data_IF_576273597778
#
_entry.id   IF_576273597778
#
_cell.length_a   1.000
_cell.length_b   1.000
_cell.length_c   1.000
_cell.angle_alpha   90.00
_cell.angle_beta   90.00
_cell.angle_gamma   90.00
#
_symmetry.space_group_name_H-M   'P 1'
#
loop_
_entity.id
_entity.type
_entity.pdbx_description
1 polymer ?
#
# COMPACT_ATOMS: atom_id res chain seq x y z
N UNK A 1 -10.89 2.48 11.66
CA UNK A 1 -10.19 1.35 10.77
C UNK A 1 -11.50 1.53 9.37
N UNK A 2 -12.33 0.65 9.80
CA UNK A 2 -13.58 0.31 9.13
C UNK A 2 -14.32 1.65 8.61
N UNK A 3 -14.31 2.31 9.59
CA UNK A 3 -14.92 3.43 9.39
C UNK A 3 -14.38 4.64 8.18
N UNK A 4 -13.06 4.13 7.89
CA UNK A 4 -12.55 5.17 7.64
C UNK A 4 -12.50 4.41 5.98
N UNK A 5 -12.53 3.34 6.05
CA UNK A 5 -12.47 2.05 4.69
C UNK A 5 -13.69 3.05 3.74
N UNK A 6 -14.70 2.93 5.37
CA UNK A 6 -16.23 3.01 4.09
C UNK A 6 -16.64 4.46 3.67
N UNK A 7 -15.43 5.70 4.53
CA UNK A 7 -15.26 6.89 3.71
C UNK A 7 -14.98 7.17 2.48
N UNK A 8 -13.82 6.27 2.26
CA UNK A 8 -13.05 6.30 1.13
C UNK A 8 -13.59 5.69 -0.10
N UNK A 9 -14.56 4.85 0.44
CA UNK A 9 -15.26 3.97 -0.57
C UNK A 9 -16.00 5.20 -1.06
N UNK A 10 -16.81 6.02 0.06
CA UNK A 10 -18.38 6.71 -0.24
C UNK A 10 -17.34 7.83 -1.33
N UNK A 11 -16.50 8.34 -0.97
CA UNK A 11 -15.65 9.37 -1.85
C UNK A 11 -15.33 8.96 -3.28
N UNK A 12 -14.95 8.05 -3.34
CA UNK A 12 -14.65 7.54 -4.72
C UNK A 12 -15.70 7.16 -5.51
N UNK A 13 -16.88 6.39 -4.92
CA UNK A 13 -18.43 6.66 -5.85
C UNK A 13 -19.07 8.40 -5.82
N UNK A 14 -18.48 9.00 -5.10
CA UNK A 14 -19.01 10.57 -5.34
C UNK A 14 -18.02 11.07 -6.39
N UNK A 15 -16.74 10.67 -6.69
CA UNK A 15 -16.34 11.45 -7.81
C UNK A 15 -16.62 10.77 -9.28
N UNK A 16 -16.69 9.69 -9.22
CA UNK A 16 -17.20 8.93 -10.67
C UNK A 16 -18.73 9.49 -10.62
N UNK A 17 -19.91 9.69 -9.62
CA UNK A 17 -20.94 10.45 -10.51
C UNK A 17 -20.66 11.48 -10.88
N UNK A 18 -19.65 12.16 -10.28
CA UNK A 18 -19.55 13.90 -10.72
C UNK A 18 -18.60 14.21 -11.94
N UNK A 19 -17.87 13.49 -12.21
CA UNK A 19 -17.14 12.95 -13.58
C UNK A 19 -17.95 12.81 -14.11
N UNK A 20 -19.12 11.53 -14.39
CA UNK A 20 -20.48 10.88 -15.39
C UNK A 20 -21.00 12.40 -15.90
N UNK A 21 -21.45 13.33 -14.67
CA UNK A 21 -22.06 14.54 -14.89
C UNK A 21 -21.44 15.63 -15.80
N UNK A 22 -20.45 15.91 -15.76
CA UNK A 22 -19.50 16.87 -16.15
C UNK A 22 -19.13 15.98 -17.81
N UNK A 23 -19.29 15.18 -18.03
CA UNK A 23 -19.15 14.64 -19.53
C UNK A 23 -20.15 14.78 -20.26
N UNK A 24 -22.04 14.13 -19.28
CA UNK A 24 -22.70 14.69 -20.15
C UNK A 24 -23.02 15.94 -20.33
N UNK A 25 -22.78 16.74 -19.27
CA UNK A 25 -23.15 17.94 -19.56
C UNK A 25 -22.34 18.81 -20.58
N UNK A 26 -20.86 18.39 -20.90
CA UNK A 26 -20.04 18.87 -22.30
C UNK A 26 -20.66 18.23 -23.15
N UNK A 27 -20.97 16.97 -23.23
CA UNK A 27 -21.69 16.49 -24.65
C UNK A 27 -22.81 16.76 -25.22
N UNK A 28 -23.67 17.28 -24.13
CA UNK A 28 -25.12 18.02 -24.16
C UNK A 28 -24.78 19.34 -24.57
N UNK A 29 -23.88 20.36 -24.29
CA UNK A 29 -23.75 21.87 -24.15
C UNK A 29 -23.17 21.96 -26.23
N UNK A 30 -22.72 21.10 -26.09
CA UNK A 30 -21.96 21.44 -27.71
C UNK A 30 -22.73 21.10 -28.71
N UNK A 31 -23.91 19.64 -28.61
CA UNK A 31 -25.16 19.96 -29.80
C UNK A 31 -26.26 20.87 -29.59
N UNK A 32 -25.96 21.42 -28.73
CA UNK A 32 -27.30 22.59 -28.50
C UNK A 32 -26.57 24.55 -29.26
N UNK A 33 -25.54 24.34 -29.17
CA UNK A 33 -24.88 25.49 -30.39
C UNK A 33 -24.85 25.64 -32.06
N UNK A 34 -24.16 24.44 -32.55
CA UNK A 34 -24.52 23.57 -34.15
C UNK A 34 -25.83 23.94 -34.68
N UNK A 35 -26.89 23.94 -33.81
CA UNK A 35 -28.35 23.82 -34.47
C UNK A 35 -29.32 25.41 -34.49
N UNK A 36 -28.15 26.54 -33.95
CA UNK A 36 -29.17 27.96 -33.72
C UNK A 36 -28.26 28.51 -34.94
N UNK A 37 -27.28 28.10 -35.55
CA UNK A 37 -26.30 29.31 -36.46
C UNK A 37 -26.53 28.60 -37.92
N UNK A 38 -27.07 27.58 -37.93
CA UNK A 38 -27.35 27.14 -39.31
C UNK A 38 -28.40 27.30 -40.10
N UNK A 39 -29.70 27.64 -39.50
CA UNK A 39 -30.69 28.66 -39.87
C UNK A 39 -30.96 29.84 -40.50
N UNK A 40 -29.51 30.46 -40.28
CA UNK A 40 -29.53 31.60 -40.81
C UNK A 40 -28.57 32.01 -42.27
N UNK A 41 -28.01 30.56 -42.76
CA UNK A 41 -26.85 30.74 -43.90
C UNK A 41 -27.88 30.31 -45.01
N UNK A 42 -28.71 29.66 -44.98
CA UNK A 42 -29.32 29.00 -46.60
C UNK A 42 -29.66 30.07 -47.05
N UNK A 43 -29.34 31.26 -47.38
CA UNK A 43 -29.76 32.16 -48.17
C UNK A 43 -28.84 32.84 -49.20
N UNK A 44 -27.71 32.54 -48.80
CA UNK A 44 -26.39 33.66 -49.73
C UNK A 44 -25.69 32.60 -50.07
N UNK A 45 -25.53 31.70 -51.23
CA UNK A 45 -24.39 31.64 -51.96
C UNK A 45 -25.16 29.86 -52.81
N UNK A 46 -25.24 30.13 -54.45
CA UNK A 46 -25.15 29.79 -55.50
C UNK A 46 -24.19 30.44 -55.91
N UNK A 47 -23.00 29.17 -56.63
CA UNK A 47 -21.89 29.46 -57.41
C UNK A 47 -20.91 29.72 -56.55
N UNK A 48 -19.67 28.75 -56.04
CA UNK A 48 -19.19 28.45 -57.45
C UNK A 48 -18.15 27.05 -56.45
N UNK A 49 -18.04 26.12 -57.29
CA UNK A 49 -16.79 25.06 -57.04
C UNK A 49 -15.66 25.36 -56.87
N UNK A 50 -15.32 24.68 -55.81
CA UNK A 50 -13.38 24.34 -55.39
C UNK A 50 -13.76 23.28 -54.67
N UNK A 51 -12.97 21.98 -55.29
CA UNK A 51 -12.92 20.75 -54.48
C UNK A 51 -11.41 21.08 -53.32
N UNK A 52 -12.03 20.70 -51.77
CA UNK A 52 -11.20 20.99 -50.61
C UNK A 52 -11.34 20.84 -49.37
N UNK A 53 -12.68 20.22 -49.68
CA UNK A 53 -13.47 20.19 -47.97
C UNK A 53 -13.14 18.85 -47.28
N UNK A 54 -12.92 17.85 -48.26
CA UNK A 54 -13.03 16.50 -47.29
C UNK A 54 -11.65 16.19 -46.75
N UNK A 55 -10.88 16.52 -46.28
CA UNK A 55 -9.90 16.46 -45.30
C UNK A 55 -9.62 17.10 -43.96
N UNK A 56 -10.44 17.67 -43.60
CA UNK A 56 -11.58 18.40 -42.52
C UNK A 56 -11.90 17.62 -42.00
N UNK A 57 -12.93 17.25 -42.19
CA UNK A 57 -14.45 15.82 -41.51
C UNK A 57 -13.29 15.08 -40.98
N UNK A 58 -12.56 14.37 -41.70
CA UNK A 58 -12.10 12.99 -41.58
C UNK A 58 -11.01 13.29 -40.37
N UNK A 59 -10.26 14.47 -40.43
CA UNK A 59 -9.47 14.54 -39.25
C UNK A 59 -10.12 15.42 -38.12
N UNK A 60 -11.21 15.90 -37.65
CA UNK A 60 -11.58 15.64 -36.42
C UNK A 60 -12.48 15.05 -36.00
N UNK A 61 -13.06 13.86 -36.75
CA UNK A 61 -13.84 12.81 -36.68
C UNK A 61 -12.59 11.70 -35.60
N UNK A 62 -10.90 11.71 -36.23
CA UNK A 62 -9.98 10.89 -35.43
C UNK A 62 -9.70 11.16 -34.93
N UNK A 63 -9.73 12.86 -34.48
CA UNK A 63 -8.78 13.50 -32.92
C UNK A 63 -10.72 13.57 -31.69
N UNK A 64 -11.55 13.73 -32.36
CA UNK A 64 -12.55 12.90 -31.61
C UNK A 64 -12.55 11.77 -31.26
N UNK A 65 -12.53 10.66 -32.12
CA UNK A 65 -12.33 9.22 -31.74
C UNK A 65 -10.94 9.05 -30.93
N UNK A 66 -9.83 9.50 -30.80
CA UNK A 66 -8.48 9.99 -30.14
C UNK A 66 -8.86 10.33 -28.73
N UNK A 67 -9.95 11.26 -28.51
CA UNK A 67 -9.85 12.18 -27.31
C UNK A 67 -10.90 10.86 -26.59
N UNK A 68 -11.58 10.13 -26.96
CA UNK A 68 -12.91 9.21 -26.52
C UNK A 68 -12.15 8.03 -26.26
N UNK A 69 -10.80 7.27 -26.56
CA UNK A 69 -9.82 6.35 -26.27
C UNK A 69 -9.13 6.71 -25.06
N UNK A 70 -9.15 7.83 -24.16
CA UNK A 70 -8.08 8.02 -23.31
C UNK A 70 -8.90 7.74 -22.13
N UNK A 71 -10.53 7.96 -21.91
CA UNK A 71 -11.04 7.59 -20.99
C UNK A 71 -11.46 6.35 -20.63
N UNK A 72 -11.05 5.90 -21.26
CA UNK A 72 -10.92 3.77 -21.12
C UNK A 72 -10.30 3.68 -20.12
N UNK A 73 -9.43 4.41 -19.37
CA UNK A 73 -8.32 3.89 -18.11
C UNK A 73 -8.68 2.90 -17.02
N UNK A 74 -9.57 2.28 -17.81
CA UNK A 74 -9.89 0.96 -16.65
C UNK A 74 -9.04 0.44 -15.63
N UNK A 75 -9.28 1.25 -14.55
CA UNK A 75 -8.96 0.40 -12.79
C UNK A 75 -8.09 -0.55 -13.34
N UNK A 76 -6.94 -0.98 -12.93
CA UNK A 76 -5.71 -2.26 -12.88
C UNK A 76 -6.23 -2.97 -11.89
N UNK A 77 -7.74 -3.41 -11.48
CA UNK A 77 -8.04 -4.24 -10.73
C UNK A 77 -6.69 -5.46 -10.02
N UNK A 78 -6.95 -6.12 -11.56
CA UNK A 78 -5.72 -6.93 -11.71
C UNK A 78 -4.58 -6.91 -10.95
N UNK A 79 -3.49 -5.43 -11.30
CA UNK A 79 -2.66 -5.57 -11.15
C UNK A 79 -2.39 -5.11 -9.71
N UNK A 80 -3.41 -4.80 -8.58
CA UNK A 80 -3.53 -3.98 -7.43
C UNK A 80 -4.03 -5.54 -7.20
N UNK A 81 -4.30 -6.47 -7.57
CA UNK A 81 -4.58 -7.72 -6.83
C UNK A 81 -3.41 -8.60 -6.87
N UNK A 82 -2.79 -8.24 -8.04
CA UNK A 82 -1.32 -9.07 -8.54
C UNK A 82 -0.27 -8.45 -7.20
N UNK A 83 -0.12 -7.55 -7.06
CA UNK A 83 0.46 -6.54 -5.90
C UNK A 83 0.51 -7.40 -4.43
N UNK A 84 -0.64 -7.26 -4.50
CA UNK A 84 -1.64 -7.44 -3.18
C UNK A 84 -0.84 -8.94 -2.75
N UNK A 85 -1.39 -10.02 -3.49
CA UNK A 85 -1.37 -11.53 -3.83
C UNK A 85 0.27 -11.71 -3.80
N UNK A 86 1.15 -11.00 -4.50
CA UNK A 86 2.89 -10.89 -4.22
C UNK A 86 3.43 -10.95 -3.01
N UNK A 87 2.94 -9.85 -2.12
CA UNK A 87 3.45 -9.34 -0.49
C UNK A 87 2.97 -9.92 0.17
N UNK A 88 1.76 -10.86 0.15
CA UNK A 88 1.49 -12.19 0.78
C UNK A 88 1.55 -13.24 0.59
N UNK A 89 2.74 -13.51 -0.44
CA UNK A 89 3.49 -14.84 -0.99
C UNK A 89 4.81 -14.23 -0.66
N UNK A 90 5.35 -13.00 -0.43
CA UNK A 90 6.37 -12.50 0.46
C UNK A 90 6.53 -12.91 1.84
N UNK A 91 5.65 -12.34 2.64
CA UNK A 91 5.03 -12.78 3.94
C UNK A 91 5.00 -14.40 4.31
N UNK A 92 4.74 -14.96 3.36
CA UNK A 92 4.70 -16.52 3.37
C UNK A 92 6.23 -17.28 3.07
N UNK A 93 7.16 -16.44 2.08
CA UNK A 93 8.36 -17.26 2.08
C UNK A 93 9.16 -16.82 3.51
N UNK A 94 8.86 -15.45 4.32
CA UNK A 94 9.14 -14.97 5.36
C UNK A 94 8.86 -15.84 6.39
N UNK A 95 7.69 -16.51 6.53
CA UNK A 95 7.46 -17.58 7.67
C UNK A 95 8.25 -18.68 7.10
N UNK A 96 8.58 -19.35 6.03
CA UNK A 96 9.43 -20.80 5.87
C UNK A 96 10.67 -20.29 6.01
N UNK A 97 11.45 -19.20 6.01
CA UNK A 97 12.60 -18.58 5.89
C UNK A 97 13.41 -19.33 7.13
N UNK A 98 13.12 -19.32 8.64
CA UNK A 98 13.93 -19.48 9.52
C UNK A 98 14.85 -20.83 9.16
N UNK A 99 14.43 -21.93 8.87
CA UNK A 99 14.61 -23.40 8.40
C UNK A 99 16.05 -22.87 7.97
N UNK A 100 15.77 -22.35 6.56
CA UNK A 100 16.96 -21.88 6.03
C UNK A 100 18.10 -21.35 6.12
N UNK A 101 17.74 -20.06 7.28
CA UNK A 101 18.38 -19.05 8.07
C UNK A 101 19.20 -20.34 9.06
N UNK A 102 18.64 -20.90 10.15
CA UNK A 102 19.68 -21.71 10.38
C UNK A 102 20.13 -22.58 9.76
N UNK A 103 19.88 -23.65 9.06
CA UNK A 103 21.00 -24.21 8.10
C UNK A 103 21.99 -22.97 7.66
N UNK A 104 22.03 -21.90 7.22
CA UNK A 104 22.90 -21.03 6.17
C UNK A 104 24.02 -20.65 7.34
N UNK A 105 23.37 -20.30 8.64
CA UNK A 105 24.59 -20.00 9.73
C UNK A 105 25.28 -21.06 10.37
N UNK A 106 24.53 -22.20 10.38
CA UNK A 106 25.59 -23.33 10.90
C UNK A 106 26.24 -23.97 9.73
N UNK A 107 25.99 -23.88 8.36
CA UNK A 107 26.97 -24.71 8.00
C UNK A 107 27.83 -23.28 7.22
N UNK A 108 28.07 -22.25 7.02
CA UNK A 108 28.89 -21.00 6.68
C UNK A 108 29.46 -20.43 8.23
N UNK A 109 28.71 -20.09 8.64
CA UNK A 109 29.66 -19.08 9.65
C UNK A 109 29.48 -19.92 11.27
N UNK A 110 29.17 -21.06 11.37
CA UNK A 110 29.00 -21.91 12.73
C UNK A 110 28.44 -21.26 13.94
N UNK A 111 27.34 -20.38 13.48
CA UNK A 111 26.86 -19.57 14.75
C UNK A 111 25.34 -20.34 14.85
N UNK A 112 25.02 -20.00 16.14
CA UNK A 112 23.99 -20.87 16.99
C UNK A 112 22.48 -20.32 16.04
N UNK A 113 21.82 -21.43 15.52
CA UNK A 113 20.22 -20.92 15.57
C UNK A 113 19.43 -19.67 15.65
N UNK A 114 19.62 -19.44 16.85
CA UNK A 114 18.74 -18.27 17.40
C UNK A 114 19.77 -17.01 16.77
N UNK A 115 20.89 -16.69 16.55
CA UNK A 115 21.07 -15.56 15.93
C UNK A 115 21.11 -15.71 14.96
N UNK A 116 21.25 -16.80 13.85
CA UNK A 116 21.48 -16.80 12.74
C UNK A 116 20.04 -16.42 12.01
N UNK A 117 19.01 -17.02 12.65
CA UNK A 117 17.66 -16.84 12.26
C UNK A 117 17.11 -15.20 12.28
N UNK A 118 17.39 -14.66 13.93
CA UNK A 118 17.48 -13.34 14.03
C UNK A 118 18.05 -12.35 12.88
N UNK A 119 19.34 -12.68 12.30
CA UNK A 119 20.18 -11.79 11.74
C UNK A 119 19.90 -11.85 10.19
N UNK A 120 19.07 -13.15 10.03
CA UNK A 120 18.77 -13.44 8.62
C UNK A 120 16.73 -12.37 8.33
N UNK A 121 16.26 -13.02 9.33
CA UNK A 121 15.38 -11.64 9.39
C UNK A 121 15.20 -10.36 9.78
N UNK A 122 15.90 -9.73 10.19
CA UNK A 122 16.51 -8.79 10.07
C UNK A 122 17.40 -8.15 8.47
N UNK A 123 18.16 -8.85 8.02
CA UNK A 123 18.07 -8.24 6.94
C UNK A 123 17.24 -8.88 5.53
N UNK A 124 16.17 -9.57 5.91
CA UNK A 124 15.34 -9.88 4.58
C UNK A 124 14.42 -8.11 5.11
N UNK A 125 13.59 -7.82 6.45
CA UNK A 125 13.29 -7.02 6.58
C UNK A 125 14.29 -5.63 5.91
N UNK A 126 15.05 -5.21 6.28
CA UNK A 126 15.91 -4.04 5.43
C UNK A 126 15.91 -4.67 3.94
N UNK A 127 15.88 -5.63 2.86
CA UNK A 127 15.71 -5.28 1.87
C UNK A 127 14.03 -5.52 1.69
N UNK A 128 12.69 -5.59 2.28
CA UNK A 128 12.08 -5.60 2.37
C UNK A 128 11.42 -3.91 2.32
N UNK A 129 12.05 -3.25 3.58
CA UNK A 129 12.37 -1.83 3.03
C UNK A 129 12.23 -1.19 2.07
N UNK A 130 13.47 -1.84 1.82
CA UNK A 130 14.06 -1.03 0.30
C UNK A 130 12.99 -1.50 -1.24
N UNK A 131 12.95 -2.67 -1.29
CA UNK A 131 12.35 -3.11 -2.70
C UNK A 131 10.61 -2.94 -2.70
N UNK A 132 10.13 -3.08 -1.48
CA UNK A 132 9.01 -2.55 -1.06
C UNK A 132 7.93 -2.14 -1.99
N UNK A 133 8.28 -0.69 -2.02
CA UNK A 133 8.32 0.59 -2.99
C UNK A 133 8.35 0.28 -4.35
N UNK A 134 9.07 -0.37 -4.82
CA UNK A 134 9.56 -0.73 -6.40
C UNK A 134 8.26 -1.67 -6.88
N UNK A 135 7.53 -2.77 -5.75
CA UNK A 135 6.72 -4.20 -6.07
C UNK A 135 5.72 -3.76 -7.11
N UNK A 136 4.58 -2.31 -6.67
CA UNK A 136 3.60 -2.07 -7.41
C UNK A 136 4.16 -1.57 -8.57
N UNK A 137 4.62 -0.74 -9.17
CA UNK A 137 5.62 -0.97 -10.39
C UNK A 137 5.99 -1.87 -11.40
N UNK A 138 6.78 -3.48 -10.64
CA UNK A 138 6.96 -4.54 -11.24
C UNK A 138 6.33 -4.61 -12.30
N UNK A 139 4.80 -4.61 -12.20
CA UNK A 139 3.68 -5.83 -12.27
C UNK A 139 3.85 -4.56 -13.80
N UNK A 140 3.80 -3.53 -14.24
CA UNK A 140 3.13 -1.73 -14.37
C UNK A 140 3.94 -1.20 -15.07
N UNK A 141 3.22 -0.90 -16.22
CA UNK A 141 3.87 0.53 -17.33
C UNK A 141 3.01 1.97 -17.21
N UNK A 142 2.07 1.52 -16.50
CA UNK A 142 1.44 2.91 -16.49
C UNK A 142 1.63 3.32 -14.91
N UNK A 143 1.91 4.61 -15.01
CA UNK A 143 1.82 6.03 -13.66
C UNK A 143 0.41 5.25 -12.71
N UNK A 144 0.57 5.26 -11.59
CA UNK A 144 -0.43 4.82 -10.20
C UNK A 144 -1.32 5.38 -9.96
N UNK A 145 -2.75 5.55 -10.17
CA UNK A 145 -3.68 6.46 -10.27
C UNK A 145 -4.44 6.79 -8.54
N UNK A 146 -5.22 7.86 -8.54
CA UNK A 146 -5.29 7.85 -6.93
C UNK A 146 -6.47 6.98 -6.75
N UNK A 147 -7.39 6.52 -7.54
CA UNK A 147 -8.19 5.60 -7.08
C UNK A 147 -8.13 4.70 -6.97
N UNK A 148 -6.46 3.89 -7.68
CA UNK A 148 -6.32 2.38 -7.33
C UNK A 148 -5.48 2.47 -5.74
N UNK A 149 -4.48 3.98 -5.69
CA UNK A 149 -3.91 3.98 -4.17
C UNK A 149 -4.94 4.11 -3.09
N UNK A 150 -6.01 4.53 -3.47
CA UNK A 150 -7.12 4.62 -2.34
C UNK A 150 -7.74 3.16 -2.25
N UNK A 151 -8.08 2.16 -3.36
CA UNK A 151 -8.30 0.91 -3.23
C UNK A 151 -7.58 -0.42 -2.20
N UNK A 152 -6.45 -0.10 -2.57
CA UNK A 152 -5.49 -0.67 -2.08
C UNK A 152 -5.56 -0.48 -0.58
N UNK A 153 -5.66 1.26 0.06
CA UNK A 153 -5.65 1.78 1.12
C UNK A 153 -6.96 1.54 1.91
N UNK A 154 -8.01 0.76 1.23
CA UNK A 154 -9.63 0.20 1.63
C UNK A 154 -9.39 -1.26 2.11
N UNK A 155 -8.51 -2.08 1.08
CA UNK A 155 -8.23 -3.46 1.07
C UNK A 155 -7.32 -3.54 2.33
N UNK A 156 -6.19 -2.95 2.37
CA UNK A 156 -5.21 -2.73 4.06
C UNK A 156 -6.00 -2.80 5.14
N UNK A 157 -6.85 -2.00 5.03
CA UNK A 157 -7.78 -1.14 6.18
C UNK A 157 -9.07 -2.25 6.74
N UNK A 158 -9.53 -3.24 5.76
CA UNK A 158 -10.35 -4.10 5.79
C UNK A 158 -9.39 -5.22 6.82
N UNK A 159 -8.24 -6.00 5.71
CA UNK A 159 -8.02 -6.77 6.18
C UNK A 159 -7.29 -6.58 8.06
N UNK A 160 -6.72 -5.23 8.06
CA UNK A 160 -6.36 -4.87 9.41
C UNK A 160 -7.48 -5.35 10.38
N UNK A 161 -8.16 -4.75 10.05
CA UNK A 161 -9.57 -4.84 10.60
C UNK A 161 -9.93 -6.04 11.33
N UNK A 162 -9.92 -7.18 10.10
CA UNK A 162 -10.47 -8.54 10.41
C UNK A 162 -9.67 -8.90 11.20
N UNK A 163 -8.05 -8.96 11.31
CA UNK A 163 -6.85 -9.52 11.72
C UNK A 163 -7.25 -9.05 13.24
N UNK A 164 -7.20 -7.91 13.57
CA UNK A 164 -7.53 -7.43 14.73
C UNK A 164 -8.93 -8.44 15.53
N UNK A 165 -9.80 -8.24 14.60
CA UNK A 165 -11.20 -8.83 15.67
C UNK A 165 -10.72 -10.61 15.52
N UNK A 166 -9.86 -10.95 14.37
CA UNK A 166 -9.20 -12.88 14.83
C UNK A 166 -8.64 -12.71 15.99
N UNK A 167 -7.65 -12.05 15.80
CA UNK A 167 -6.48 -12.13 17.41
C UNK A 167 -7.26 -11.51 18.33
N UNK A 168 -8.30 -10.42 18.50
CA UNK A 168 -8.78 -10.07 19.44
C UNK A 168 -9.75 -12.01 20.16
N UNK A 169 -10.38 -12.46 19.14
CA UNK A 169 -11.74 -13.41 19.56
C UNK A 169 -10.45 -14.68 19.85
N UNK A 170 -9.47 -14.92 19.75
CA UNK A 170 -8.37 -15.96 20.48
C UNK A 170 -7.56 -15.12 21.44
N UNK A 171 -7.09 -14.08 21.67
CA UNK A 171 -6.20 -13.33 22.54
C UNK A 171 -6.78 -12.32 22.61
N UNK A 172 -7.72 -11.62 23.88
CA UNK A 172 -8.37 -10.33 23.75
C UNK A 172 -7.22 -9.27 23.95
N UNK A 173 -6.43 -9.57 25.06
CA UNK A 173 -5.11 -8.29 25.08
C UNK A 173 -4.65 -8.28 23.92
N UNK A 174 -4.07 -9.43 23.07
CA UNK A 174 -2.95 -9.02 22.20
C UNK A 174 -3.78 -8.63 21.04
N UNK A 175 -4.90 -8.60 20.97
CA UNK A 175 -6.08 -8.23 19.74
C UNK A 175 -5.75 -6.34 20.14
N UNK A 176 -6.38 -6.31 21.29
CA UNK A 176 -6.19 -5.21 21.93
C UNK A 176 -4.78 -3.93 21.48
N UNK A 177 -4.16 -4.69 21.97
CA UNK A 177 -2.66 -4.06 21.78
C UNK A 177 -2.40 -3.66 20.48
N UNK A 178 -2.26 -4.35 19.74
CA UNK A 178 -2.33 -4.65 17.92
C UNK A 178 -3.36 -3.42 17.23
N UNK A 179 -4.84 -3.26 17.33
CA UNK A 179 -5.38 -2.18 17.06
C UNK A 179 -4.97 -1.01 18.12
N UNK A 180 -4.74 -1.08 19.12
CA UNK A 180 -4.03 0.13 19.62
C UNK A 180 -2.71 0.64 19.14
N UNK A 181 -2.20 0.14 18.64
CA UNK A 181 -0.95 0.46 17.82
C UNK A 181 -1.26 0.59 16.78
N UNK A 182 -2.30 -0.49 15.86
CA UNK A 182 -1.37 -0.23 14.09
C UNK A 182 -3.31 0.93 14.31
N UNK A 183 -3.75 1.19 14.65
CA UNK A 183 -5.30 1.72 14.25
C UNK A 183 -4.50 3.65 13.93
N UNK A 184 -3.74 4.18 14.78
CA UNK A 184 -2.96 5.06 14.72
C UNK A 184 -2.52 5.28 13.48
N UNK A 185 -1.21 4.14 13.15
CA UNK A 185 -0.94 4.42 11.77
C UNK A 185 -1.35 4.17 10.07
N UNK A 186 -2.70 3.62 10.78
CA UNK A 186 -3.94 2.96 9.81
C UNK A 186 -4.86 4.42 9.42
N UNK A 187 -4.69 5.59 10.16
CA UNK A 187 -5.14 6.51 10.48
C UNK A 187 -4.57 7.79 9.56
N UNK A 188 -3.18 7.94 10.02
CA UNK A 188 -2.24 8.66 9.56
C UNK A 188 -1.60 8.55 7.91
N UNK A 189 -1.41 6.94 7.71
CA UNK A 189 -1.05 6.75 6.37
C UNK A 189 -2.13 7.26 5.47
N UNK A 190 -2.11 7.95 4.83
CA UNK A 190 -2.78 8.48 3.50
C UNK A 190 -2.37 8.34 2.36
N UNK A 191 -3.38 8.69 1.04
CA UNK A 191 -2.56 8.53 -0.18
C UNK A 191 -2.14 9.65 -0.55
N UNK A 192 -0.71 9.57 -1.58
CA UNK A 192 0.34 10.71 -1.51
C UNK A 192 0.46 11.82 -2.53
N UNK A 193 -0.38 12.89 -2.90
CA UNK A 193 -0.52 13.52 -4.17
C UNK A 193 1.13 14.49 -4.29
N UNK A 194 0.97 14.87 -5.95
CA UNK A 194 2.10 15.17 -6.18
C UNK A 194 2.08 16.64 -6.11
N UNK A 195 0.86 17.31 -5.91
CA UNK A 195 0.86 18.98 -5.97
C UNK A 195 0.97 19.70 -4.70
N UNK A 196 1.74 19.30 -3.82
CA UNK A 196 1.61 20.40 -2.46
C UNK A 196 2.68 20.35 -2.50
N UNK A 197 3.45 22.18 -2.43
CA UNK A 197 3.96 22.25 -1.89
C UNK A 197 4.18 22.84 -0.76
N UNK A 198 5.84 22.17 0.18
CA UNK A 198 5.98 21.95 1.65
C UNK A 198 5.23 21.38 2.65
N UNK A 199 5.62 19.87 2.32
CA UNK A 199 5.23 18.93 3.90
C UNK A 199 6.09 17.73 3.66
N UNK A 200 7.75 17.80 3.02
CA UNK A 200 8.69 16.77 3.41
C UNK A 200 8.42 15.91 4.76
N UNK A 201 8.36 16.89 5.60
CA UNK A 201 8.55 16.81 7.10
C UNK A 201 7.83 16.26 7.74
N UNK A 202 6.21 16.10 7.38
CA UNK A 202 5.13 15.21 8.12
C UNK A 202 5.34 14.07 7.30
N UNK A 203 5.55 13.59 6.09
CA UNK A 203 5.56 12.17 5.58
C UNK A 203 6.92 11.69 5.67
N UNK A 204 7.75 12.62 5.95
CA UNK A 204 9.25 11.54 6.96
C UNK A 204 8.89 11.27 7.96
N UNK A 205 8.44 12.11 8.98
CA UNK A 205 7.65 11.65 10.56
C UNK A 205 7.03 10.73 10.30
N UNK A 206 5.83 10.25 8.86
CA UNK A 206 4.88 9.13 8.88
C UNK A 206 5.47 7.64 8.46
N UNK A 207 6.50 8.07 7.73
CA UNK A 207 7.73 7.01 7.54
C UNK A 207 8.25 6.42 8.39
N UNK A 208 8.94 7.41 9.38
CA UNK A 208 9.55 7.09 10.53
C UNK A 208 8.78 6.26 11.18
N UNK A 209 7.62 6.75 11.32
CA UNK A 209 6.34 6.26 13.04
C UNK A 209 5.86 4.57 11.79
N UNK A 210 5.95 4.46 10.70
CA UNK A 210 5.60 3.18 9.95
C UNK A 210 7.02 2.43 10.20
N UNK A 211 7.90 2.71 9.95
CA UNK A 211 9.43 2.03 10.14
C UNK A 211 9.26 1.24 11.59
N UNK A 212 8.91 2.13 12.50
CA UNK A 212 9.18 1.32 14.00
C UNK A 212 8.05 0.75 14.06
N UNK A 213 6.69 0.18 13.26
CA UNK A 213 5.62 -0.39 13.29
C UNK A 213 6.17 -1.98 12.74
N UNK A 214 6.91 -1.87 11.82
CA UNK A 214 7.90 -3.61 11.42
C UNK A 214 7.67 -4.07 12.51
N UNK A 215 7.05 -5.31 12.22
CA UNK A 215 7.02 -6.61 13.17
C UNK A 215 8.23 -6.85 13.65
N UNK A 216 8.89 -6.87 13.20
CA UNK A 216 10.34 -7.40 13.98
C UNK A 216 11.08 -6.16 14.94
N UNK A 217 10.81 -4.76 14.05
CA UNK A 217 10.98 -3.51 14.67
C UNK A 217 10.79 -3.54 16.13
N UNK A 218 9.31 -3.52 15.90
CA UNK A 218 8.33 -3.32 16.86
C UNK A 218 8.60 -4.49 18.34
N UNK A 219 8.43 -5.54 17.86
CA UNK A 219 9.24 -6.42 18.66
C UNK A 219 10.49 -6.35 19.64
N UNK A 220 11.91 -6.04 18.87
CA UNK A 220 12.42 -5.67 19.17
C UNK A 220 12.57 -4.58 20.60
N UNK A 221 11.56 -3.61 19.88
CA UNK A 221 11.29 -2.15 21.13
C UNK A 221 10.90 -2.30 21.95
N UNK A 222 9.91 -3.66 21.98
CA UNK A 222 9.28 -3.89 22.94
C UNK A 222 10.05 -4.78 24.10
N UNK A 223 10.78 -5.51 23.43
CA UNK A 223 11.86 -6.13 24.34
C UNK A 223 12.66 -5.05 25.00
N UNK A 224 13.41 -4.73 24.46
CA UNK A 224 14.03 -3.67 24.86
C UNK A 224 13.58 -2.85 26.39
N UNK A 225 12.53 -1.79 25.80
CA UNK A 225 11.77 -1.49 26.98
C UNK A 225 11.02 -2.16 27.79
N UNK A 226 10.82 -3.62 28.05
CA UNK A 226 11.01 -4.48 28.85
C UNK A 226 11.75 -4.56 29.58
N UNK A 227 12.97 -5.15 29.13
CA UNK A 227 14.16 -4.25 30.39
C UNK A 227 14.53 -3.70 30.65
N UNK A 228 14.17 -2.55 30.18
CA UNK A 228 14.29 -1.22 31.21
C UNK A 228 13.13 -1.38 32.04
N UNK A 229 12.13 -1.65 32.18
CA UNK A 229 11.02 -2.04 33.49
C UNK A 229 11.90 -2.97 34.37
N UNK A 230 12.58 -4.66 33.89
CA UNK A 230 13.35 -5.12 34.69
C UNK A 230 14.59 -5.49 34.99
N UNK A 231 15.21 -4.11 34.81
CA UNK A 231 16.61 -3.62 34.96
C UNK A 231 16.58 -2.21 35.14
N UNK A 232 16.45 -1.49 36.28
CA UNK A 232 16.09 -0.22 35.74
C UNK A 232 17.67 0.50 36.15
N UNK A 233 18.69 -0.16 37.07
CA UNK A 233 19.56 -0.03 37.66
C UNK A 233 20.88 0.00 36.31
N UNK A 234 20.61 -0.26 35.03
CA UNK A 234 21.54 -0.74 34.00
C UNK A 234 21.56 0.80 33.37
N UNK A 235 22.93 1.07 32.34
CA UNK A 235 22.82 1.62 31.38
C UNK A 235 22.48 1.70 30.69
N UNK A 236 21.94 2.62 29.61
CA UNK A 236 20.90 2.67 28.40
C UNK A 236 21.50 1.13 27.14
N UNK A 237 22.95 1.67 27.06
CA UNK A 237 23.67 0.73 26.10
C UNK A 237 23.77 -1.01 26.36
N UNK A 238 23.69 -0.92 28.14
CA UNK A 238 23.65 -2.83 28.49
C UNK A 238 22.42 -2.98 28.09
N UNK A 239 20.98 -2.21 28.53
CA UNK A 239 20.01 -2.30 28.11
C UNK A 239 19.13 -2.84 26.91
N UNK A 240 20.22 -2.08 25.77
CA UNK A 240 19.75 -1.92 24.84
C UNK A 240 20.43 -3.57 23.99
N UNK A 241 21.83 -4.23 24.33
CA UNK A 241 22.23 -5.33 24.27
C UNK A 241 21.55 -6.39 24.58
N UNK A 242 20.78 -6.19 25.80
CA UNK A 242 20.18 -7.46 26.33
C UNK A 242 18.93 -7.37 25.96
N UNK A 243 18.26 -6.14 25.98
CA UNK A 243 16.99 -6.44 25.07
C UNK A 243 17.17 -6.66 23.55
N UNK A 244 17.73 -6.89 23.04
CA UNK A 244 18.21 -7.61 21.48
C UNK A 244 18.32 -8.90 21.80
N UNK A 245 19.19 -9.36 23.02
CA UNK A 245 19.59 -10.87 23.16
C UNK A 245 18.06 -11.42 23.46
N UNK A 246 17.54 -10.73 24.39
CA UNK A 246 15.68 -11.33 24.01
C UNK A 246 14.97 -11.52 23.34
N UNK A 247 15.32 -9.96 22.77
CA UNK A 247 14.69 -10.39 21.29
C UNK A 247 14.64 -11.59 20.42
N UNK A 248 16.07 -11.64 20.41
CA UNK A 248 16.52 -13.43 19.42
C UNK A 248 16.01 -14.44 20.08
N UNK A 249 16.31 -14.32 21.23
CA UNK A 249 15.20 -15.39 21.72
C UNK A 249 14.38 -15.74 21.66
N UNK A 250 13.20 -14.52 22.19
CA UNK A 250 11.69 -14.47 21.92
C UNK A 250 11.56 -14.91 20.81
N UNK A 251 11.92 -14.14 19.21
CA UNK A 251 11.92 -15.06 17.91
C UNK A 251 11.78 -16.17 17.45
N UNK A 252 13.05 -17.11 18.50
CA UNK A 252 13.51 -18.28 18.35
C UNK A 252 12.13 -19.01 18.85
N UNK A 253 11.86 -18.58 20.31
CA UNK A 253 11.25 -19.29 20.85
C UNK A 253 9.65 -19.62 20.23
N UNK A 254 9.07 -18.28 19.78
CA UNK A 254 8.02 -18.00 19.00
C UNK A 254 7.81 -18.93 17.54
N UNK A 255 9.44 -19.11 16.83
CA UNK A 255 9.27 -19.68 15.76
C UNK A 255 9.23 -21.70 16.05
N UNK A 256 10.00 -21.93 17.18
CA UNK A 256 10.08 -23.09 17.66
C UNK A 256 8.41 -23.51 18.13
N UNK A 257 8.57 -22.98 18.96
CA UNK A 257 6.54 -23.24 19.21
C UNK A 257 5.39 -23.04 18.50
N UNK A 258 5.83 -22.51 16.87
CA UNK A 258 4.95 -22.73 15.88
C UNK A 258 5.66 -23.77 15.16
N UNK A 259 6.60 -24.56 14.82
CA UNK A 259 6.81 -25.60 14.15
C UNK A 259 6.48 -26.69 15.40
N UNK A 260 6.51 -26.95 16.37
CA UNK A 260 6.54 -28.02 17.27
C UNK A 260 5.12 -27.90 17.35
N UNK A 261 4.36 -26.84 18.36
CA UNK A 261 3.37 -26.83 19.09
C UNK A 261 2.27 -26.24 18.24
N UNK A 262 2.54 -25.93 16.48
CA UNK A 262 1.23 -25.60 15.96
C UNK A 262 0.94 -24.12 16.29
N UNK A 263 1.79 -23.31 17.43
CA UNK A 263 1.53 -21.87 17.67
C UNK A 263 1.14 -20.84 16.36
N UNK A 264 0.32 -20.39 16.65
CA UNK A 264 -0.23 -19.42 15.18
C UNK A 264 0.40 -17.93 15.12
N UNK A 265 0.98 -17.85 16.39
CA UNK A 265 1.51 -16.26 16.97
C UNK A 265 2.41 -16.14 15.26
N UNK A 266 4.03 -16.45 15.05
CA UNK A 266 4.64 -16.47 14.62
C UNK A 266 3.78 -16.49 12.98
N UNK A 267 3.27 -17.58 13.05
CA UNK A 267 2.73 -17.88 11.08
C UNK A 267 1.94 -16.27 11.12
N UNK A 268 1.12 -15.67 11.84
CA UNK A 268 0.26 -14.57 11.52
C UNK A 268 0.84 -13.41 11.47
N UNK A 269 2.30 -13.30 12.22
CA UNK A 269 2.79 -12.16 12.59
C UNK A 269 3.77 -11.99 10.71
N UNK A 270 3.95 -13.23 10.74
CA UNK A 270 5.36 -12.97 8.74
C UNK A 270 4.37 -13.01 7.83
N UNK A 271 2.54 -14.19 7.97
CA UNK A 271 2.19 -14.05 6.60
C UNK A 271 0.97 -12.84 6.56
N UNK A 272 0.94 -11.87 7.67
CA UNK A 272 -0.48 -11.13 7.55
C UNK A 272 -0.10 -9.88 7.75
N UNK A 273 0.65 -9.99 9.19
CA UNK A 273 0.94 -8.24 9.63
C UNK A 273 2.22 -8.13 8.71
N UNK A 274 3.13 -8.77 8.55
CA UNK A 274 4.19 -8.28 7.90
C UNK A 274 3.71 -7.87 6.41
N UNK A 275 3.05 -8.45 6.06
CA UNK A 275 2.32 -8.09 4.11
C UNK A 275 1.17 -6.48 4.69
N UNK A 276 0.66 -6.58 5.47
CA UNK A 276 -0.34 -5.74 5.68
C UNK A 276 0.47 -4.33 6.06
N UNK A 277 2.06 -4.39 7.06
CA UNK A 277 2.69 -3.54 7.29
C UNK A 277 3.64 -3.16 5.84
N UNK A 278 4.14 -3.92 4.87
CA UNK A 278 4.75 -4.02 3.64
C UNK A 278 3.63 -2.74 2.46
N UNK A 279 2.28 -3.17 2.44
CA UNK A 279 1.13 -2.22 1.98
C UNK A 279 1.15 -1.07 2.49
N UNK A 280 1.34 -0.90 4.01
CA UNK A 280 1.39 0.74 4.45
C UNK A 280 2.11 1.55 3.80
N UNK A 281 3.75 0.64 3.81
CA UNK A 281 5.09 1.30 3.72
C UNK A 281 4.76 1.42 1.88
N UNK A 282 3.99 0.57 1.15
CA UNK A 282 4.16 0.84 -0.31
C UNK A 282 3.07 2.04 -0.64
N UNK A 283 2.04 2.75 0.35
CA UNK A 283 0.84 3.57 0.41
C UNK A 283 1.93 5.50 0.69
N UNK A 284 2.79 5.22 1.72
CA UNK A 284 3.77 6.13 1.92
C UNK A 284 4.90 6.36 0.73
N UNK A 285 5.64 5.27 0.23
CA UNK A 285 6.88 5.30 -0.41
C UNK A 285 6.01 6.01 -1.96
N UNK A 286 5.11 5.48 -2.73
CA UNK A 286 4.21 6.00 -3.77
C UNK A 286 4.05 7.07 -3.57
N UNK A 287 3.81 7.73 -4.38
CA UNK A 287 3.56 9.56 -4.95
C UNK A 287 2.63 9.09 -6.22
N UNK A 288 1.12 9.72 -6.06
CA UNK A 288 0.58 9.72 -7.68
C UNK A 288 0.18 10.88 -7.97
N UNK A 289 0.30 11.28 -9.09
CA UNK A 289 -0.51 11.72 -9.69
C UNK A 289 -1.39 12.24 -9.97
N UNK A 290 -2.02 13.58 -9.59
CA UNK A 290 -3.20 14.18 -9.51
C UNK A 290 -2.96 14.83 -11.10
N UNK A 291 -3.93 14.01 -11.67
CA UNK A 291 -5.00 14.23 -13.23
C UNK A 291 -5.35 15.25 -12.91
#
# INVERSE_FOLDING_TARGET
MLIRALSLWVSIQQEDVETDKQTKEQTCGDKSKDKEEDEKLEKKRSEKASDDESEEIVTEDREIKKRKKDTDDGLSIVNMGANYLLVHLLGYIVMNSPVIFSQLGAKYYNQPSEFSVYCGLIAVSVVLVIVAPFLPRMFRTKPITHEEMSLVNILVLIELATVCLAIGMHNFSLGFILATIYTPLALVVSVVENGGRNCNIPLQLKRFYCLLLQPLCLLSLCTIAYSRVLFPEEGLWKMVIRGKDAALQTVMFSIVDSLIYGNWLYNVAASILLPTWIIFWQILCNKVETT
#
